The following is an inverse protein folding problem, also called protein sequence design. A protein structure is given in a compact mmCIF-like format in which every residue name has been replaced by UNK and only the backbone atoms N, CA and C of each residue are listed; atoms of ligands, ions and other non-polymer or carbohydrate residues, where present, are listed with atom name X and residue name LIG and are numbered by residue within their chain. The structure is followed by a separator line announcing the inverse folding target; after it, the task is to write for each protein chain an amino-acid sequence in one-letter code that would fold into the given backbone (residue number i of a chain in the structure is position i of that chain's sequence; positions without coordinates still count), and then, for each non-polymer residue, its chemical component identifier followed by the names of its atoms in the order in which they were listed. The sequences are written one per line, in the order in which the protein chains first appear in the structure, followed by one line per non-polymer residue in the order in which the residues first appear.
data_IF_592093445106
#
_entry.id   IF_592093445106
#
_cell.length_a   1.000
_cell.length_b   1.000
_cell.length_c   1.000
_cell.angle_alpha   90.00
_cell.angle_beta   90.00
_cell.angle_gamma   90.00
#
_symmetry.space_group_name_H-M   'P 1'
#
loop_
_entity.id
_entity.type
_entity.pdbx_description
1 polymer ?
#
# COMPACT_ATOMS: atom_id res chain seq x y z
N UNK A 1 6.96 -27.94 2.63
CA UNK A 1 5.31 -27.43 2.53
C UNK A 1 5.46 -27.07 3.84
N UNK A 2 4.60 -26.56 4.94
CA UNK A 2 3.80 -26.46 5.86
C UNK A 2 2.69 -26.46 6.14
N UNK A 3 2.23 -27.24 7.64
CA UNK A 3 1.31 -27.39 8.40
C UNK A 3 0.57 -26.62 9.14
N UNK A 4 -0.25 -25.74 9.09
CA UNK A 4 -0.74 -24.88 10.65
C UNK A 4 -1.93 -25.68 11.32
N UNK A 5 -1.79 -26.39 12.17
CA UNK A 5 -2.70 -26.77 13.29
C UNK A 5 -3.54 -26.08 14.46
N UNK A 6 -4.47 -26.35 14.74
CA UNK A 6 -4.83 -25.35 15.88
C UNK A 6 -6.24 -24.25 15.06
N UNK A 7 -6.26 -23.04 15.26
CA UNK A 7 -7.76 -21.86 14.89
C UNK A 7 -6.94 -20.99 13.98
N UNK A 8 -7.12 -21.53 12.22
CA UNK A 8 -6.76 -20.64 11.00
C UNK A 8 -8.18 -20.16 11.01
N UNK A 9 -8.18 -18.50 11.06
CA UNK A 9 -9.05 -17.89 10.68
C UNK A 9 -9.14 -17.56 9.31
N UNK A 10 -10.09 -18.00 8.76
CA UNK A 10 -10.38 -17.82 7.18
C UNK A 10 -11.19 -16.69 6.57
N UNK A 11 -12.72 -15.96 7.57
CA UNK A 11 -12.79 -15.18 6.81
C UNK A 11 -13.90 -14.33 8.70
N UNK A 12 -14.19 -13.62 8.64
CA UNK A 12 -14.89 -13.14 10.15
C UNK A 12 -15.37 -13.35 11.06
N UNK A 13 -16.17 -14.92 10.65
CA UNK A 13 -17.11 -15.65 11.99
C UNK A 13 -16.25 -16.95 11.19
N UNK A 14 -15.34 -17.69 10.10
CA UNK A 14 -14.68 -18.82 9.66
C UNK A 14 -13.62 -18.92 10.65
N UNK A 15 -13.36 -20.19 11.05
CA UNK A 15 -12.31 -20.79 11.77
C UNK A 15 -12.65 -22.17 10.85
N UNK A 16 -11.28 -22.83 10.82
CA UNK A 16 -10.79 -23.94 10.30
C UNK A 16 -9.87 -24.23 11.27
N UNK A 17 -9.67 -25.74 11.58
CA UNK A 17 -8.66 -26.46 12.52
C UNK A 17 -7.47 -26.76 11.95
N UNK A 18 -7.41 -26.73 10.65
CA UNK A 18 -6.00 -26.93 10.03
C UNK A 18 -5.72 -26.00 8.49
N UNK A 19 -4.92 -25.73 8.33
CA UNK A 19 -4.36 -25.22 6.71
C UNK A 19 -3.06 -25.74 6.35
N UNK A 20 -2.69 -26.20 4.80
CA UNK A 20 -1.57 -26.69 4.50
C UNK A 20 -1.23 -25.21 3.26
N UNK A 21 0.58 -24.86 3.60
CA UNK A 21 0.65 -24.29 2.41
C UNK A 21 1.80 -24.88 1.72
N UNK A 22 1.49 -24.91 0.28
CA UNK A 22 2.46 -25.54 -0.53
C UNK A 22 2.94 -24.66 -1.70
N UNK A 23 4.31 -24.00 -2.06
CA UNK A 23 4.54 -23.51 -2.66
C UNK A 23 3.56 -22.00 -3.22
N UNK A 24 3.68 -21.60 -1.78
CA UNK A 24 3.18 -20.05 -1.74
C UNK A 24 1.84 -19.89 -2.30
N UNK A 25 0.82 -21.48 -1.96
CA UNK A 25 -0.90 -21.36 -1.93
C UNK A 25 -1.07 -22.01 -0.84
N UNK A 26 -2.64 -21.97 -0.74
CA UNK A 26 -3.33 -22.26 0.37
C UNK A 26 -4.39 -23.53 0.18
N UNK A 27 -3.98 -24.81 1.24
CA UNK A 27 -5.17 -26.01 0.58
C UNK A 27 -5.70 -26.12 2.06
N UNK A 28 -6.63 -26.59 1.99
CA UNK A 28 -7.47 -26.95 2.93
C UNK A 28 -7.46 -28.75 3.15
N UNK A 29 -6.95 -29.34 2.44
CA UNK A 29 -6.89 -30.73 1.98
C UNK A 29 -5.46 -31.31 2.31
N UNK A 30 -5.36 -32.12 3.03
CA UNK A 30 -4.21 -32.59 3.31
C UNK A 30 -3.14 -33.09 1.48
N UNK A 31 -2.49 -32.39 1.30
CA UNK A 31 -1.83 -32.76 0.02
C UNK A 31 -0.66 -34.04 0.04
N UNK A 32 -0.39 -34.90 -1.28
CA UNK A 32 0.49 -35.69 -1.25
C UNK A 32 1.60 -35.53 -1.01
N UNK A 33 2.65 -36.34 -0.32
CA UNK A 33 3.59 -36.63 0.47
C UNK A 33 3.87 -35.24 2.01
N UNK A 34 2.32 -35.43 2.21
CA UNK A 34 2.65 -34.58 3.25
C UNK A 34 3.20 -35.25 4.74
N UNK A 35 4.06 -36.64 4.60
CA UNK A 35 4.29 -37.05 5.67
C UNK A 35 5.47 -35.56 6.72
N UNK A 36 6.56 -35.55 5.84
CA UNK A 36 7.61 -34.51 6.37
C UNK A 36 7.30 -33.37 6.63
N UNK A 37 6.19 -32.53 6.68
CA UNK A 37 5.09 -31.50 6.58
C UNK A 37 6.16 -30.51 7.80
N UNK A 38 6.95 -29.37 8.11
CA UNK A 38 7.04 -28.97 9.40
C UNK A 38 5.72 -28.34 9.90
N UNK A 39 5.43 -28.71 11.10
CA UNK A 39 3.68 -28.63 11.35
C UNK A 39 3.85 -27.19 12.70
N UNK A 40 3.21 -26.35 12.48
CA UNK A 40 3.27 -25.29 13.81
C UNK A 40 2.10 -25.36 14.56
N UNK A 41 1.97 -25.21 15.48
CA UNK A 41 0.49 -25.23 16.24
C UNK A 41 0.00 -24.15 16.81
N UNK A 42 -0.84 -23.52 16.92
CA UNK A 42 -1.75 -22.32 17.48
C UNK A 42 -2.83 -21.08 16.83
N UNK A 43 -3.17 -20.19 17.10
CA UNK A 43 -3.63 -19.22 16.14
C UNK A 43 -2.94 -18.51 15.15
N UNK A 44 -3.78 -19.01 13.94
CA UNK A 44 -3.42 -17.74 12.66
C UNK A 44 -4.04 -17.46 12.18
N UNK A 45 -3.76 -16.05 11.29
CA UNK A 45 -4.69 -15.03 10.48
C UNK A 45 -4.02 -15.02 9.51
N UNK A 46 -4.74 -14.73 8.39
CA UNK A 46 -4.48 -14.14 7.28
C UNK A 46 -3.36 -12.84 7.25
N UNK A 47 -2.42 -12.52 6.65
CA UNK A 47 -1.11 -11.16 6.91
C UNK A 47 -2.20 -10.33 7.30
N UNK A 48 -1.91 -9.28 7.70
CA UNK A 48 -2.95 -7.56 7.52
C UNK A 48 -2.22 -6.86 6.32
N UNK A 49 -3.38 -6.32 6.21
CA UNK A 49 -3.13 -4.86 5.01
C UNK A 49 -3.34 -3.40 5.73
N UNK A 50 -2.29 -2.41 5.27
CA UNK A 50 -2.41 -1.67 5.49
C UNK A 50 -2.79 -0.63 4.46
N UNK A 51 -4.10 0.32 4.15
CA UNK A 51 -4.43 0.70 3.16
C UNK A 51 -3.82 2.55 2.56
N UNK A 52 -3.15 2.59 3.70
CA UNK A 52 -2.59 3.87 3.90
C UNK A 52 -1.31 3.93 4.61
N UNK A 53 0.11 3.72 4.00
CA UNK A 53 1.22 3.68 4.70
C UNK A 53 1.77 4.67 3.33
N UNK A 54 3.16 4.94 3.76
CA UNK A 54 3.97 5.68 2.65
C UNK A 54 5.67 5.43 3.11
N UNK A 55 6.21 4.08 2.50
CA UNK A 55 7.55 3.52 2.22
C UNK A 55 8.14 4.16 1.33
N UNK A 56 9.45 4.62 2.23
CA UNK A 56 10.24 5.55 1.57
C UNK A 56 10.12 6.80 1.59
N UNK A 57 8.96 7.16 2.53
CA UNK A 57 8.83 8.57 2.96
C UNK A 57 9.27 9.24 4.88
N UNK A 58 9.33 10.26 5.02
CA UNK A 58 9.59 10.59 6.18
C UNK A 58 9.06 12.15 6.09
N UNK A 59 9.36 12.72 7.70
CA UNK A 59 9.00 14.01 7.82
C UNK A 59 9.62 14.99 6.47
N UNK A 60 10.65 14.58 6.29
CA UNK A 60 11.07 15.84 5.52
C UNK A 60 10.92 15.46 3.80
N UNK A 61 10.41 14.34 3.78
CA UNK A 61 10.82 14.09 2.18
C UNK A 61 11.60 12.42 1.81
N UNK A 62 11.14 12.30 0.33
CA UNK A 62 11.70 11.08 0.47
C UNK A 62 13.20 10.68 1.05
N UNK A 63 13.53 9.22 1.52
CA UNK A 63 14.39 8.89 2.29
C UNK A 63 14.92 7.66 1.49
N UNK A 64 16.46 6.99 1.79
CA UNK A 64 16.90 6.45 1.16
C UNK A 64 16.58 4.90 1.38
N UNK A 65 17.40 4.21 0.21
CA UNK A 65 16.76 2.63 0.58
C UNK A 65 17.09 2.08 1.72
N UNK A 66 18.05 2.34 2.34
CA UNK A 66 18.12 1.34 3.74
C UNK A 66 17.25 1.71 4.46
N UNK A 67 17.00 2.84 4.46
CA UNK A 67 15.65 3.47 5.74
C UNK A 67 14.68 3.27 4.99
N UNK A 68 13.78 3.04 3.71
CA UNK A 68 13.06 2.30 2.94
C UNK A 68 12.47 0.98 3.52
N UNK A 69 13.62 0.00 3.42
CA UNK A 69 13.97 -1.58 3.81
C UNK A 69 13.45 -1.32 5.44
N UNK A 70 13.96 -0.76 6.43
CA UNK A 70 14.04 -0.87 7.38
C UNK A 70 12.17 -0.32 8.05
N UNK A 71 11.46 0.62 6.86
CA UNK A 71 10.18 0.60 7.20
C UNK A 71 9.50 -0.42 6.64
N UNK A 72 9.75 -1.23 5.63
CA UNK A 72 9.03 -2.36 4.85
C UNK A 72 9.15 -3.28 5.84
N UNK A 73 10.34 -3.49 6.40
CA UNK A 73 10.47 -4.75 7.68
C UNK A 73 9.72 -4.20 9.02
N UNK A 74 9.65 -3.17 9.03
CA UNK A 74 8.88 -2.65 10.61
C UNK A 74 7.62 -3.32 10.26
N UNK A 75 6.98 -2.65 9.04
CA UNK A 75 5.46 -3.02 9.06
C UNK A 75 5.57 -4.41 9.00
N UNK A 76 6.38 -5.61 8.52
CA UNK A 76 6.09 -7.04 7.99
C UNK A 76 6.07 -7.67 9.79
N UNK A 77 6.83 -6.85 10.88
CA UNK A 77 7.42 -7.87 11.87
C UNK A 77 6.02 -7.59 12.39
N UNK A 78 5.22 -6.20 12.37
CA UNK A 78 4.07 -6.01 12.80
C UNK A 78 2.77 -7.01 12.52
N UNK A 79 3.19 -7.68 11.20
CA UNK A 79 2.24 -8.99 10.71
C UNK A 79 1.63 -7.88 9.39
N UNK A 80 2.17 -6.58 8.85
CA UNK A 80 1.75 -6.26 7.75
C UNK A 80 1.92 -7.13 6.06
N UNK A 81 1.73 -7.33 5.97
CA UNK A 81 2.07 -8.53 4.66
C UNK A 81 1.90 -8.09 2.76
N UNK A 82 0.92 -6.84 3.13
CA UNK A 82 0.13 -6.23 1.55
C UNK A 82 -0.39 -4.71 2.41
N UNK A 83 0.75 -3.71 1.58
CA UNK A 83 0.71 -2.07 1.49
C UNK A 83 -0.38 -1.35 0.38
N UNK A 84 -0.84 -0.81 0.86
CA UNK A 84 -1.66 -0.28 -0.50
C UNK A 84 -0.94 1.26 -0.36
N UNK A 85 0.24 1.64 -0.81
CA UNK A 85 0.80 2.37 -0.58
C UNK A 85 0.53 4.14 -0.94
N UNK A 86 0.25 5.20 -0.82
CA UNK A 86 -0.54 5.75 -0.18
C UNK A 86 -0.12 7.40 -1.18
N UNK A 87 1.13 6.93 -1.62
CA UNK A 87 2.10 7.78 -2.31
C UNK A 87 3.49 8.18 -2.04
N UNK A 88 4.30 8.18 -2.92
CA UNK A 88 6.02 8.17 -2.50
C UNK A 88 6.89 8.67 -3.05
N UNK A 89 7.04 10.33 -2.74
CA UNK A 89 8.26 10.88 -3.99
C UNK A 89 9.62 9.88 -4.03
N UNK A 90 9.99 8.94 -3.39
CA UNK A 90 10.72 7.63 -3.34
C UNK A 90 10.02 6.27 -4.25
N UNK A 91 11.22 6.25 -5.22
CA UNK A 91 11.07 4.50 -6.02
C UNK A 91 11.00 3.61 -5.05
N UNK A 92 10.54 2.53 -4.74
CA UNK A 92 10.39 1.64 -4.09
C UNK A 92 10.12 0.36 -4.48
N UNK A 93 10.33 0.44 -5.86
CA UNK A 93 9.84 -0.84 -6.53
C UNK A 93 10.96 -2.21 -6.17
N UNK A 94 12.23 -1.57 -6.35
CA UNK A 94 13.16 -2.63 -5.52
C UNK A 94 12.60 -3.51 -4.63
N UNK A 95 12.00 -3.42 -3.82
CA UNK A 95 10.97 -4.49 -3.01
C UNK A 95 10.51 -5.70 -3.38
N UNK A 96 9.86 -5.43 -4.89
CA UNK A 96 9.18 -6.29 -5.44
C UNK A 96 10.16 -7.32 -5.80
N UNK A 97 11.30 -7.46 -5.89
CA UNK A 97 12.63 -8.58 -6.13
C UNK A 97 12.61 -9.07 -5.00
N UNK A 98 12.03 -8.51 -3.54
CA UNK A 98 12.52 -9.38 -2.05
C UNK A 98 11.33 -9.77 -1.69
N UNK A 99 11.37 -11.58 -1.38
CA UNK A 99 10.39 -12.07 -0.89
C UNK A 99 10.41 -11.91 0.72
N UNK A 100 11.68 -11.58 1.27
CA UNK A 100 11.87 -11.16 2.62
C UNK A 100 10.78 -10.12 2.84
N UNK A 101 10.48 -9.11 2.09
CA UNK A 101 9.75 -7.50 2.45
C UNK A 101 7.89 -7.70 2.02
N UNK A 102 7.58 -6.92 2.38
CA UNK A 102 5.95 -7.38 2.29
C UNK A 102 5.75 -6.71 0.96
N UNK A 103 4.89 -7.16 0.13
CA UNK A 103 4.13 -6.71 -1.08
C UNK A 103 3.60 -4.99 -1.27
N UNK A 104 4.16 -4.46 -1.82
CA UNK A 104 3.49 -3.35 -1.67
C UNK A 104 2.74 -2.57 -3.19
N UNK A 105 1.46 -2.01 -3.21
CA UNK A 105 0.55 -1.42 -4.30
C UNK A 105 0.60 0.12 -4.19
N UNK A 106 1.30 0.65 -5.17
CA UNK A 106 1.84 1.72 -5.30
C UNK A 106 0.95 3.05 -5.99
N UNK A 107 0.72 4.30 -5.14
CA UNK A 107 0.14 5.21 -5.81
C UNK A 107 0.29 6.40 -6.57
N UNK A 108 2.18 5.45 -6.77
CA UNK A 108 2.82 7.05 -8.21
C UNK A 108 3.27 7.94 -6.77
N UNK A 109 3.10 8.88 -6.97
CA UNK A 109 3.57 10.13 -5.85
C UNK A 109 2.60 11.04 -5.79
N UNK A 110 2.17 11.56 -4.65
CA UNK A 110 0.87 12.22 -4.18
C UNK A 110 0.95 13.41 -5.49
N UNK A 111 -0.45 13.92 -5.40
CA UNK A 111 -0.60 15.01 -6.59
C UNK A 111 -1.29 15.78 -5.50
N UNK A 112 -0.64 17.10 -5.42
CA UNK A 112 -1.21 18.12 -4.78
C UNK A 112 -1.13 19.46 -5.23
N UNK A 113 -2.24 20.19 -4.72
CA UNK A 113 -2.38 21.86 -5.18
C UNK A 113 -1.05 22.48 -4.87
N UNK A 114 -0.61 23.48 -5.54
CA UNK A 114 0.76 24.22 -5.09
C UNK A 114 0.06 25.24 -3.84
N UNK A 115 1.33 24.81 -2.81
CA UNK A 115 1.46 25.68 -1.21
C UNK A 115 0.48 24.76 -0.69
N UNK A 116 -0.70 23.83 -0.64
CA UNK A 116 -1.87 23.49 0.09
C UNK A 116 -1.62 22.22 0.21
N UNK A 117 -0.04 21.46 0.37
CA UNK A 117 0.46 20.35 1.85
C UNK A 117 1.19 20.58 1.94
N UNK A 118 2.20 19.32 1.91
CA UNK A 118 3.36 19.08 2.85
C UNK A 118 4.69 19.20 1.91
N UNK A 119 5.58 19.66 2.20
CA UNK A 119 6.48 20.21 1.41
C UNK A 119 7.27 19.28 1.12
N UNK A 120 7.88 18.63 -0.26
CA UNK A 120 8.52 17.72 -1.05
C UNK A 120 7.36 16.50 -0.78
N UNK A 121 6.53 16.40 -0.30
CA UNK A 121 5.64 14.93 -0.49
C UNK A 121 5.16 14.69 -2.03
N UNK A 122 4.70 16.14 -2.82
CA UNK A 122 3.49 15.69 -3.63
C UNK A 122 4.30 16.25 -5.40
N UNK A 123 3.80 16.14 -6.00
CA UNK A 123 3.67 16.94 -7.09
C UNK A 123 3.04 18.23 -7.19
N UNK A 124 3.48 19.08 -7.25
CA UNK A 124 2.79 20.83 -6.59
C UNK A 124 2.34 21.26 -7.66
N UNK A 125 1.49 21.49 -8.24
CA UNK A 125 0.38 21.49 -9.42
C UNK A 125 -0.90 22.56 -9.56
N UNK A 126 -1.26 23.59 -10.85
CA UNK A 126 -2.27 23.94 -10.78
C UNK A 126 -3.62 22.93 -11.66
N UNK A 127 -4.63 23.05 -11.28
CA UNK A 127 -5.73 22.60 -11.87
C UNK A 127 -5.71 22.14 -12.80
N UNK A 128 -4.97 23.55 -14.11
CA UNK A 128 -4.81 22.16 -15.24
C UNK A 128 -3.80 21.60 -15.96
N UNK A 129 -3.22 21.40 -14.74
CA UNK A 129 -2.15 20.09 -15.22
C UNK A 129 -2.69 18.42 -14.35
N UNK A 130 -3.46 18.55 -14.02
CA UNK A 130 -4.36 17.77 -12.80
C UNK A 130 -4.37 16.63 -13.61
N UNK A 131 -5.21 16.12 -14.49
CA UNK A 131 -5.27 15.23 -15.81
C UNK A 131 -3.91 14.65 -16.21
N UNK A 132 -2.90 15.36 -16.47
CA UNK A 132 -2.06 14.97 -17.01
C UNK A 132 -0.95 14.52 -16.22
N UNK A 133 -0.74 15.11 -15.32
CA UNK A 133 -0.12 14.71 -13.87
C UNK A 133 -0.92 12.82 -13.40
N UNK A 134 -2.31 13.36 -12.95
CA UNK A 134 -2.90 11.69 -12.90
C UNK A 134 -2.82 10.38 -14.05
N UNK A 135 -3.12 11.09 -14.96
CA UNK A 135 -2.03 10.02 -16.12
C UNK A 135 -0.91 9.53 -15.99
N UNK A 136 0.18 10.33 -15.51
CA UNK A 136 1.54 10.11 -15.11
C UNK A 136 1.53 9.04 -14.44
N UNK A 137 0.71 9.26 -13.09
CA UNK A 137 0.80 8.15 -12.01
C UNK A 137 0.23 7.19 -11.96
N UNK A 138 -0.72 7.42 -12.50
CA UNK A 138 -2.08 5.90 -13.00
C UNK A 138 -1.02 5.28 -14.09
N UNK A 139 -0.18 5.68 -15.16
CA UNK A 139 0.78 4.23 -15.56
C UNK A 139 1.79 4.23 -14.70
N UNK A 140 2.55 5.03 -13.95
CA UNK A 140 3.67 5.13 -13.15
C UNK A 140 3.47 3.72 -11.51
N UNK A 141 2.22 4.07 -11.01
CA UNK A 141 1.34 3.30 -10.24
C UNK A 141 1.16 1.63 -10.50
N UNK A 142 0.61 0.94 -9.02
CA UNK A 142 0.35 -0.06 -9.57
C UNK A 142 -1.29 -0.53 -9.71
N UNK A 143 -1.64 0.17 -10.58
CA UNK A 143 -3.19 0.46 -10.88
C UNK A 143 -3.89 1.34 -9.79
N UNK A 144 -3.42 2.09 -9.15
CA UNK A 144 -4.38 3.56 -8.84
C UNK A 144 -3.12 4.72 -8.67
N UNK A 145 -3.90 6.02 -8.38
CA UNK A 145 -3.38 6.99 -7.80
C UNK A 145 -3.56 7.63 -6.53
N UNK A 146 -2.91 8.58 -6.03
CA UNK A 146 -3.10 10.12 -4.70
C UNK A 146 -3.34 10.77 -5.23
N UNK A 147 -4.57 11.47 -4.78
CA UNK A 147 -4.97 12.80 -4.85
C UNK A 147 -5.26 13.65 -3.50
N UNK A 148 -4.57 14.84 -3.10
CA UNK A 148 -4.60 15.41 -2.22
C UNK A 148 -6.16 16.24 -1.88
N UNK A 149 -7.06 15.66 -1.64
CA UNK A 149 -8.44 16.58 -2.31
C UNK A 149 -8.51 17.71 -1.27
N UNK A 150 -8.81 17.98 -0.21
CA UNK A 150 -8.61 19.01 0.52
C UNK A 150 -7.13 19.22 1.35
N UNK A 151 -7.07 20.92 1.65
CA UNK A 151 -6.50 21.28 2.53
C UNK A 151 -6.33 22.64 3.36
N UNK A 152 -5.65 23.25 4.66
CA UNK A 152 -6.20 24.00 4.88
C UNK A 152 -5.87 25.60 4.14
N UNK A 153 -7.06 26.58 4.29
CA UNK A 153 -7.26 27.61 3.57
C UNK A 153 -6.95 28.57 4.41
N UNK A 154 -6.42 29.52 4.65
CA UNK A 154 -6.02 30.67 5.58
C UNK A 154 -6.75 31.92 5.64
N UNK A 155 -7.89 31.99 4.37
CA UNK A 155 -8.92 32.70 4.24
C UNK A 155 -10.02 32.26 5.00
N UNK A 156 -10.04 31.36 4.47
CA UNK A 156 -11.56 30.35 5.87
C UNK A 156 -11.11 29.85 6.62
N UNK A 157 -9.88 29.84 7.36
CA UNK A 157 -9.44 28.84 8.49
C UNK A 157 -9.54 27.86 9.07
N UNK A 158 -10.25 26.92 7.72
CA UNK A 158 -10.68 25.70 7.92
C UNK A 158 -9.92 24.96 6.70
N UNK A 159 -9.82 23.51 6.26
CA UNK A 159 -9.79 22.73 5.39
C UNK A 159 -10.93 22.79 4.30
N UNK A 160 -10.23 23.18 2.95
CA UNK A 160 -11.39 23.54 1.44
C UNK A 160 -10.92 22.86 0.59
N UNK A 161 -11.72 22.20 -0.18
CA UNK A 161 -11.43 21.97 -1.98
C UNK A 161 -10.12 22.71 -1.87
N UNK A 162 -9.46 21.41 -2.65
CA UNK A 162 -7.78 22.22 -3.32
C UNK A 162 -7.95 22.17 -4.85
N UNK A 163 -9.01 21.63 -4.95
CA UNK A 163 -9.27 21.55 -7.18
C UNK A 163 -10.84 21.79 -7.32
N UNK A 164 -11.19 22.57 -8.65
CA UNK A 164 -12.31 22.94 -9.07
C UNK A 164 -12.96 21.16 -9.53
N UNK A 165 -14.11 21.48 -9.17
CA UNK A 165 -15.11 20.13 -9.34
C UNK A 165 -14.34 19.26 -11.19
N UNK A 166 -14.48 19.96 -12.11
CA UNK A 166 -15.19 19.62 -13.68
C UNK A 166 -13.12 19.07 -13.70
N UNK A 167 -12.15 19.59 -12.60
CA UNK A 167 -10.64 19.31 -12.47
C UNK A 167 -10.63 17.67 -12.33
N UNK A 168 -11.49 17.68 -11.45
CA UNK A 168 -11.38 16.03 -10.24
C UNK A 168 -12.18 15.31 -11.43
N UNK A 169 -13.26 15.14 -11.96
CA UNK A 169 -14.13 14.59 -12.51
C UNK A 169 -13.38 13.91 -14.00
N UNK A 170 -12.42 15.01 -14.48
CA UNK A 170 -11.67 14.45 -15.13
C UNK A 170 -10.78 14.12 -15.41
N UNK A 171 -9.90 14.28 -14.11
CA UNK A 171 -9.09 13.40 -13.44
C UNK A 171 -9.11 11.91 -13.41
N UNK A 172 -10.20 11.86 -12.42
CA UNK A 172 -11.02 10.18 -11.99
C UNK A 172 -11.14 9.79 -12.96
N UNK A 173 -11.99 10.26 -14.35
CA UNK A 173 -11.91 9.47 -15.46
C UNK A 173 -11.13 8.87 -16.27
N UNK A 174 -9.69 10.13 -16.09
CA UNK A 174 -8.35 9.22 -17.10
C UNK A 174 -7.76 8.40 -16.04
N UNK A 175 -7.80 8.14 -15.13
CA UNK A 175 -7.26 7.43 -14.08
C UNK A 175 -8.01 5.90 -14.28
N UNK A 176 -9.25 5.55 -14.49
CA UNK A 176 -10.00 4.42 -14.59
C UNK A 176 -10.45 4.12 -16.00
#
# INVERSE_FOLDING_TARGET
MLRVKGRVLVGPDEVRDELWAVNGRITYERPPGADDAVTVRGWALPGLVDAHCHVGLDRHGPVDAATAEKQALTDREAGTLLIRDAGSPSDTRWIDDREDLPKIIRAGRHIARTRRYIRNYAHEIEPGDLVAYVAQEARRGDGWVKLVGDWIDRDAGDLTACWPRGEVEAAIAEAH
#
